data_IF_469779353565
#
_entry.id   IF_469779353565
#
_cell.length_a   1.000
_cell.length_b   1.000
_cell.length_c   1.000
_cell.angle_alpha   90.00
_cell.angle_beta   90.00
_cell.angle_gamma   90.00
#
_symmetry.space_group_name_H-M   'P 1'
#
loop_
_entity.id
_entity.type
_entity.pdbx_description
1 polymer ?
#
# COMPACT_ATOMS: atom_id res chain seq x y z
N UNK A 1 -37.33 2.19 14.93
CA UNK A 1 -36.85 1.09 14.04
C UNK A 1 -35.69 1.03 13.89
N UNK A 2 -35.29 -0.52 13.60
CA UNK A 2 -33.86 -0.91 13.76
C UNK A 2 -33.39 -0.53 12.49
N UNK A 3 -31.88 0.54 12.34
CA UNK A 3 -31.12 1.10 11.44
C UNK A 3 -30.95 -0.41 10.10
N UNK A 4 -30.95 0.41 9.31
CA UNK A 4 -30.28 -1.10 8.33
C UNK A 4 -28.65 -1.08 9.05
N UNK A 5 -28.57 -2.11 8.76
CA UNK A 5 -26.86 -2.71 9.04
C UNK A 5 -26.14 -2.75 7.55
N UNK A 6 -24.71 -2.24 7.64
CA UNK A 6 -24.18 -1.80 6.37
C UNK A 6 -23.26 -2.71 6.54
N UNK A 7 -22.77 -3.44 6.07
CA UNK A 7 -21.17 -4.08 5.97
C UNK A 7 -20.54 -4.52 4.65
N UNK A 8 -19.20 -3.46 5.12
CA UNK A 8 -18.45 -3.25 3.84
C UNK A 8 -17.33 -4.00 3.87
N UNK A 9 -16.38 -4.18 3.34
CA UNK A 9 -15.09 -4.76 3.48
C UNK A 9 -13.64 -3.81 2.44
N UNK A 10 -12.60 -4.11 2.99
CA UNK A 10 -11.50 -3.23 2.14
C UNK A 10 -10.08 -3.75 2.35
N UNK A 11 -9.81 -4.17 1.24
CA UNK A 11 -8.27 -5.17 1.52
C UNK A 11 -7.23 -4.30 2.21
N UNK A 12 -6.16 -4.60 2.76
CA UNK A 12 -4.75 -4.07 2.17
C UNK A 12 -3.91 -4.22 1.17
N UNK A 13 -2.92 -3.98 0.77
CA UNK A 13 -2.47 -4.26 -0.08
C UNK A 13 -0.43 -4.22 -0.14
N UNK A 14 -0.41 -4.58 -1.05
CA UNK A 14 1.19 -4.68 -1.49
C UNK A 14 1.60 -4.28 -3.01
N UNK A 15 2.49 -3.62 -2.73
CA UNK A 15 3.29 -3.17 -4.50
C UNK A 15 4.12 -3.87 -4.96
N UNK A 16 3.61 -4.64 -6.14
CA UNK A 16 4.73 -5.71 -6.83
C UNK A 16 5.97 -4.75 -6.87
N UNK A 17 5.73 -3.46 -7.64
CA UNK A 17 6.87 -2.78 -7.86
C UNK A 17 6.12 -1.24 -8.27
N UNK A 18 7.34 0.05 -7.98
CA UNK A 18 6.77 1.42 -8.35
C UNK A 18 6.50 1.93 -6.67
N UNK A 19 7.64 1.80 -6.14
CA UNK A 19 7.85 2.60 -4.60
C UNK A 19 8.36 3.63 -4.84
N UNK A 20 8.13 5.06 -3.88
CA UNK A 20 8.24 6.39 -4.00
C UNK A 20 8.03 7.04 -5.69
N UNK A 21 6.96 6.29 -6.46
CA UNK A 21 6.37 7.14 -8.02
C UNK A 21 5.63 7.84 -7.38
N UNK A 22 4.54 7.35 -6.86
CA UNK A 22 3.03 8.07 -6.95
C UNK A 22 3.53 9.94 -6.59
N UNK A 23 3.71 10.27 -5.53
CA UNK A 23 4.21 11.73 -5.40
C UNK A 23 5.08 12.40 -6.68
N UNK A 24 5.69 11.58 -7.47
CA UNK A 24 6.72 11.70 -8.40
C UNK A 24 5.92 12.00 -9.90
N UNK A 25 4.53 11.85 -9.64
CA UNK A 25 3.76 11.24 -10.89
C UNK A 25 3.73 10.20 -11.88
N UNK A 26 4.66 9.12 -11.45
CA UNK A 26 5.13 8.27 -11.91
C UNK A 26 3.89 6.77 -11.81
N UNK A 27 4.84 6.05 -11.86
CA UNK A 27 3.91 4.55 -12.61
C UNK A 27 4.04 3.39 -10.94
N UNK A 28 2.75 2.73 -10.59
CA UNK A 28 2.67 1.83 -9.54
C UNK A 28 2.50 0.32 -10.03
N UNK A 29 2.68 -0.58 -9.68
CA UNK A 29 2.01 -1.94 -9.55
C UNK A 29 1.69 -2.64 -8.84
N UNK A 30 0.07 -2.42 -7.77
CA UNK A 30 0.19 -2.67 -6.74
C UNK A 30 -1.05 -4.08 -6.92
N UNK A 31 -1.11 -5.07 -6.22
CA UNK A 31 -2.58 -5.74 -5.93
C UNK A 31 -2.73 -6.18 -4.78
N UNK A 32 -4.78 -5.87 -4.73
CA UNK A 32 -4.73 -6.11 -3.41
C UNK A 32 -4.92 -7.52 -2.77
N UNK A 33 -4.94 -7.27 -1.49
CA UNK A 33 -4.16 -8.65 -0.60
C UNK A 33 -5.97 -9.29 -0.33
N UNK A 34 -5.56 -10.66 0.18
CA UNK A 34 -6.77 -11.80 0.81
C UNK A 34 -7.26 -11.02 1.92
N UNK A 35 -6.56 -10.65 2.84
CA UNK A 35 -6.90 -9.80 4.11
C UNK A 35 -7.06 -8.59 4.36
N UNK A 36 -8.56 -8.57 4.68
CA UNK A 36 -9.55 -7.52 4.38
C UNK A 36 -9.87 -6.49 6.30
N UNK A 37 -10.12 -5.53 5.87
CA UNK A 37 -10.52 -4.85 7.26
C UNK A 37 -12.30 -5.01 7.27
N UNK A 38 -12.92 -5.18 7.86
CA UNK A 38 -14.28 -5.45 7.82
C UNK A 38 -14.78 -4.16 8.83
N UNK A 39 -15.68 -3.50 8.04
CA UNK A 39 -16.94 -2.51 9.03
C UNK A 39 -18.09 -2.59 8.59
N UNK A 40 -18.74 -2.95 9.66
CA UNK A 40 -20.23 -2.84 10.30
C UNK A 40 -20.68 -1.60 10.83
N UNK A 41 -21.36 -1.26 10.07
CA UNK A 41 -22.69 0.01 10.41
C UNK A 41 -23.85 0.04 10.64
N UNK A 42 -24.38 0.44 11.68
CA UNK A 42 -25.84 1.01 11.70
C UNK A 42 -26.37 2.29 12.25
N UNK A 43 -26.37 2.82 11.34
CA UNK A 43 -26.74 4.44 10.96
C UNK A 43 -27.76 4.24 12.45
N UNK A 44 -27.88 5.58 13.07
CA UNK A 44 -29.17 6.55 13.96
C UNK A 44 -29.30 7.50 13.64
N UNK A 45 -29.92 8.49 14.39
CA UNK A 45 -30.32 10.15 14.38
C UNK A 45 -29.17 10.91 15.26
N UNK A 46 -28.67 9.89 15.95
CA UNK A 46 -27.74 10.76 16.98
C UNK A 46 -26.19 11.82 16.01
N UNK A 47 -26.03 12.31 17.01
CA UNK A 47 -24.92 13.16 16.54
C UNK A 47 -23.25 12.54 16.55
N UNK A 48 -23.27 11.67 16.75
CA UNK A 48 -21.99 10.81 17.23
C UNK A 48 -22.22 9.21 16.31
N UNK A 49 -20.53 8.80 16.11
CA UNK A 49 -20.36 7.52 15.34
C UNK A 49 -19.87 6.79 16.96
N UNK A 50 -20.54 5.53 17.75
CA UNK A 50 -19.38 5.13 18.43
C UNK A 50 -18.80 3.68 18.02
N UNK A 51 -17.78 4.06 17.56
CA UNK A 51 -16.81 3.01 17.17
C UNK A 51 -16.23 2.10 17.86
N UNK A 52 -16.14 0.55 17.42
CA UNK A 52 -15.19 -0.13 18.38
C UNK A 52 -14.51 -1.02 17.31
N UNK A 53 -12.80 -1.42 18.07
CA UNK A 53 -12.24 -2.54 17.08
C UNK A 53 -11.99 -3.76 18.39
N UNK A 54 -11.63 -5.00 17.51
CA UNK A 54 -11.59 -6.26 17.45
C UNK A 54 -9.62 -6.29 18.26
N UNK A 55 -9.31 -5.18 17.89
CA UNK A 55 -8.15 -5.17 18.60
C UNK A 55 -7.58 -4.06 18.93
N UNK A 56 -8.41 -2.90 19.87
CA UNK A 56 -8.44 -2.21 20.44
C UNK A 56 -9.13 -2.22 21.66
N UNK A 57 -9.00 -2.14 22.89
CA UNK A 57 -9.84 -2.32 24.11
C UNK A 57 -10.82 -1.43 23.60
N UNK A 58 -12.26 -1.16 24.16
CA UNK A 58 -13.16 -0.14 25.10
C UNK A 58 -13.51 0.23 23.23
N UNK A 59 -14.31 1.66 23.41
CA UNK A 59 -14.84 2.09 22.50
C UNK A 59 -14.43 3.85 22.72
N UNK A 60 -14.36 4.27 21.09
CA UNK A 60 -14.40 5.83 20.66
C UNK A 60 -15.50 6.54 20.62
N UNK A 61 -16.26 7.43 20.49
CA UNK A 61 -17.10 8.38 20.36
C UNK A 61 -16.33 9.68 19.40
N UNK A 62 -17.32 9.42 18.01
CA UNK A 62 -16.98 10.32 17.33
C UNK A 62 -17.77 11.13 16.88
N UNK A 63 -17.36 12.78 17.19
CA UNK A 63 -18.80 13.80 17.30
C UNK A 63 -18.57 14.19 15.50
N UNK A 64 -19.95 14.04 14.84
CA UNK A 64 -20.52 13.94 13.42
C UNK A 64 -19.50 15.18 13.07
N UNK A 65 -19.22 16.57 14.18
CA UNK A 65 -18.87 17.92 13.63
C UNK A 65 -17.11 17.93 14.13
N UNK A 66 -16.71 16.88 14.23
CA UNK A 66 -15.29 16.18 14.24
C UNK A 66 -14.34 17.95 13.55
N UNK A 67 -13.00 17.62 13.72
CA UNK A 67 -11.87 18.52 13.08
C UNK A 67 -10.78 17.87 13.21
N UNK A 68 -9.85 17.83 12.06
CA UNK A 68 -8.37 17.02 12.30
C UNK A 68 -7.63 17.96 14.13
N UNK A 69 -7.62 16.99 14.56
CA UNK A 69 -6.79 16.61 16.06
C UNK A 69 -7.71 16.54 17.39
N UNK A 70 -9.07 16.27 17.34
CA UNK A 70 -9.67 16.31 18.15
C UNK A 70 -9.99 14.73 18.35
N UNK A 71 -9.93 13.52 17.40
CA UNK A 71 -9.79 12.41 17.77
C UNK A 71 -8.51 11.88 17.11
N UNK A 72 -7.43 10.73 17.90
CA UNK A 72 -6.58 10.66 17.89
C UNK A 72 -6.51 9.08 18.05
N UNK A 73 -5.37 8.21 17.46
CA UNK A 73 -5.01 6.63 17.56
C UNK A 73 -5.46 6.18 16.38
N UNK A 74 -5.80 5.21 16.22
CA UNK A 74 -6.45 4.70 15.32
C UNK A 74 -8.00 5.18 14.54
N UNK A 75 -8.85 5.79 15.77
CA UNK A 75 -10.12 6.06 15.57
C UNK A 75 -9.93 7.24 14.63
N UNK A 76 -8.86 7.82 14.65
CA UNK A 76 -8.79 9.39 13.81
C UNK A 76 -8.67 8.77 12.39
N UNK A 77 -8.21 7.37 11.69
CA UNK A 77 -8.58 7.02 10.52
C UNK A 77 -10.34 7.22 10.17
N UNK A 78 -10.94 7.03 10.71
CA UNK A 78 -12.50 6.94 11.23
C UNK A 78 -12.96 8.43 11.01
N UNK A 79 -12.62 8.59 12.33
CA UNK A 79 -12.81 10.26 12.46
C UNK A 79 -12.92 11.38 10.66
N UNK A 80 -11.33 10.79 10.00
CA UNK A 80 -11.18 11.43 9.46
C UNK A 80 -11.88 11.24 8.21
N UNK A 81 -12.71 10.21 8.12
CA UNK A 81 -13.49 10.03 6.35
C UNK A 81 -15.29 10.69 7.04
N UNK A 82 -15.44 10.47 7.87
CA UNK A 82 -16.73 11.32 8.69
C UNK A 82 -15.80 12.94 8.36
N UNK A 83 -14.98 13.36 8.47
CA UNK A 83 -14.78 14.85 8.53
C UNK A 83 -14.78 15.29 7.08
N UNK A 84 -14.17 13.97 6.17
CA UNK A 84 -13.93 14.21 4.99
C UNK A 84 -15.32 14.27 4.20
N UNK A 85 -16.04 13.46 3.96
CA UNK A 85 -17.46 13.25 3.67
C UNK A 85 -18.07 14.49 3.93
N UNK A 86 -17.93 15.11 5.27
CA UNK A 86 -19.16 16.09 5.22
C UNK A 86 -18.53 17.69 4.89
N UNK A 87 -17.10 17.88 4.55
CA UNK A 87 -16.53 18.82 4.37
C UNK A 87 -16.81 18.79 2.79
N UNK A 88 -16.78 17.42 2.37
CA UNK A 88 -17.64 18.05 0.45
C UNK A 88 -19.01 17.92 0.65
N UNK A 89 -19.77 17.99 1.70
CA UNK A 89 -21.24 18.66 1.56
C UNK A 89 -22.37 17.38 1.70
N UNK A 90 -21.72 16.35 1.88
CA UNK A 90 -22.67 14.96 2.18
C UNK A 90 -23.08 15.10 3.57
N UNK A 91 -24.32 14.32 3.49
CA UNK A 91 -24.97 13.97 5.21
C UNK A 91 -24.11 12.95 5.71
N UNK A 92 -23.60 12.80 6.70
CA UNK A 92 -23.26 11.67 7.59
C UNK A 92 -23.87 11.72 8.78
N UNK A 93 -24.35 9.96 9.09
CA UNK A 93 -25.69 9.99 10.33
C UNK A 93 -24.62 9.81 11.75
N UNK A 94 -24.98 9.56 12.83
CA UNK A 94 -24.83 8.86 13.65
C UNK A 94 -25.25 7.35 13.58
N UNK A 95 -24.09 6.54 14.83
CA UNK A 95 -24.68 5.40 14.85
C UNK A 95 -23.67 4.91 15.38
N UNK A 96 -23.48 3.47 15.65
CA UNK A 96 -22.53 2.49 16.05
C UNK A 96 -21.75 2.11 14.80
N UNK A 97 -20.40 1.17 15.17
CA UNK A 97 -19.34 1.01 14.00
C UNK A 97 -19.18 -0.35 14.60
N UNK A 98 -18.53 -1.30 14.21
CA UNK A 98 -17.74 -2.16 14.74
C UNK A 98 -16.69 -2.38 13.45
N UNK A 99 -15.29 -2.62 13.86
CA UNK A 99 -14.35 -2.91 12.77
C UNK A 99 -13.57 -4.01 13.72
N UNK A 100 -13.41 -5.11 12.03
CA UNK A 100 -12.69 -6.36 12.20
C UNK A 100 -11.36 -6.01 11.52
N UNK A 101 -10.59 -6.05 12.04
CA UNK A 101 -9.25 -5.71 11.58
C UNK A 101 -8.62 -7.00 10.79
N UNK A 102 -8.74 -7.63 9.33
CA UNK A 102 -7.71 -8.68 9.21
C UNK A 102 -6.37 -8.53 8.44
N UNK A 103 -5.80 -6.85 8.59
CA UNK A 103 -4.33 -6.22 7.85
C UNK A 103 -3.63 -6.14 8.92
N UNK A 104 -2.39 -6.63 8.76
CA UNK A 104 -1.59 -6.40 9.74
C UNK A 104 -0.87 -4.96 9.62
N UNK A 105 -1.08 -4.69 11.38
CA UNK A 105 -0.45 -3.27 11.31
C UNK A 105 0.54 -3.16 11.75
N UNK A 106 1.63 -1.77 10.83
CA UNK A 106 2.38 -1.51 11.18
C UNK A 106 3.38 -2.25 9.55
N UNK A 107 3.09 -3.20 9.25
CA UNK A 107 3.96 -4.52 7.93
C UNK A 107 3.81 -3.55 6.82
N UNK A 108 3.53 -2.84 6.76
CA UNK A 108 3.32 -1.83 5.74
C UNK A 108 2.58 -2.16 4.63
N UNK A 109 1.14 -2.91 4.98
CA UNK A 109 0.46 -3.73 3.75
C UNK A 109 -0.89 -2.59 3.96
N UNK A 110 -1.10 -1.53 3.79
CA UNK A 110 -1.52 -0.25 3.66
C UNK A 110 -3.25 -0.85 5.07
N UNK A 111 -2.92 -0.93 6.19
CA UNK A 111 -3.47 -1.09 7.15
C UNK A 111 -4.87 0.38 7.43
N UNK A 112 -4.45 0.88 7.36
CA UNK A 112 -5.14 2.76 7.45
C UNK A 112 -6.02 3.02 6.35
N UNK A 113 -5.16 2.64 4.91
CA UNK A 113 -6.11 2.86 3.91
C UNK A 113 -7.37 1.70 3.88
N UNK A 114 -6.82 0.75 3.95
CA UNK A 114 -8.35 0.02 4.34
C UNK A 114 -9.04 0.01 5.57
N UNK A 115 -8.75 0.53 6.55
CA UNK A 115 -9.64 1.24 7.18
C UNK A 115 -10.54 2.25 6.83
N UNK A 116 -9.93 3.17 6.21
CA UNK A 116 -10.75 4.32 5.53
C UNK A 116 -11.65 4.55 4.39
N UNK A 117 -11.08 3.00 3.32
CA UNK A 117 -12.06 2.75 2.32
C UNK A 117 -13.19 2.03 2.87
N UNK A 118 -13.33 0.75 4.10
CA UNK A 118 -14.11 0.07 4.52
C UNK A 118 -15.33 0.98 5.47
N UNK A 119 -14.43 1.73 6.23
CA UNK A 119 -15.52 2.77 6.49
C UNK A 119 -16.13 3.79 6.03
N UNK A 120 -15.52 4.52 4.60
CA UNK A 120 -16.20 5.35 3.69
C UNK A 120 -17.45 4.30 3.00
N UNK A 121 -16.78 3.04 2.51
CA UNK A 121 -18.07 2.35 1.96
C UNK A 121 -19.34 2.09 2.75
N UNK A 122 -19.22 2.14 4.28
CA UNK A 122 -20.09 1.73 5.37
C UNK A 122 -21.04 2.97 5.39
N UNK A 123 -20.54 4.16 5.48
CA UNK A 123 -21.11 5.05 6.07
C UNK A 123 -21.86 5.83 4.35
N UNK A 124 -20.92 5.76 3.14
CA UNK A 124 -21.84 6.61 2.43
C UNK A 124 -22.41 5.14 1.20
N UNK A 125 -22.98 3.57 1.85
CA UNK A 125 -23.83 3.02 0.86
C UNK A 125 -24.93 3.12 0.33
N UNK A 126 -25.09 4.66 0.86
CA UNK A 126 -26.44 5.04 0.14
C UNK A 126 -26.38 6.20 -0.77
N UNK A 127 -24.64 6.27 -0.92
CA UNK A 127 -24.29 7.61 -1.76
C UNK A 127 -23.66 7.34 -3.30
N UNK A 128 -24.40 8.00 -3.88
CA UNK A 128 -23.37 7.44 -5.43
C UNK A 128 -22.30 8.00 -6.10
N UNK A 129 -21.33 7.61 -5.08
CA UNK A 129 -19.38 8.04 -5.17
C UNK A 129 -19.01 7.28 -5.92
N UNK A 130 -18.20 7.41 -6.92
CA UNK A 130 -17.36 6.47 -7.50
C UNK A 130 -16.06 6.07 -6.79
N UNK A 131 -15.58 4.99 -7.14
CA UNK A 131 -14.25 4.85 -6.32
C UNK A 131 -13.22 5.63 -6.56
N UNK A 132 -13.08 6.69 -7.74
CA UNK A 132 -11.97 7.67 -7.90
C UNK A 132 -12.55 8.43 -6.42
N UNK A 133 -13.83 9.12 -6.33
CA UNK A 133 -14.18 10.11 -5.21
C UNK A 133 -13.86 9.60 -4.48
N UNK A 134 -14.08 8.25 -3.85
CA UNK A 134 -13.80 7.19 -2.61
C UNK A 134 -12.59 7.64 -2.19
N UNK A 135 -11.65 7.25 -3.37
CA UNK A 135 -10.11 7.31 -3.02
C UNK A 135 -10.13 8.54 -2.47
N UNK A 136 -10.19 9.66 -3.32
CA UNK A 136 -9.92 11.04 -2.98
C UNK A 136 -10.22 11.26 -1.17
N UNK A 137 -11.74 10.78 -0.84
CA UNK A 137 -12.15 11.44 0.47
C UNK A 137 -11.31 10.50 1.46
N UNK A 138 -10.90 9.33 1.28
CA UNK A 138 -9.92 8.39 2.28
C UNK A 138 -8.29 9.07 2.33
N UNK A 139 -8.31 9.23 1.08
CA UNK A 139 -6.75 10.07 0.72
C UNK A 139 -6.75 11.36 2.08
N UNK A 140 -7.88 12.18 1.36
CA UNK A 140 -7.62 13.36 2.35
C UNK A 140 -8.01 13.04 3.94
N UNK A 141 -8.97 12.44 3.77
CA UNK A 141 -8.94 12.11 5.47
C UNK A 141 -7.72 11.31 6.08
N UNK A 142 -6.73 10.45 5.87
CA UNK A 142 -5.27 10.50 5.91
C UNK A 142 -4.28 11.68 6.27
N UNK A 143 -4.61 12.34 4.72
CA UNK A 143 -3.44 13.78 4.90
C UNK A 143 -3.69 14.74 5.77
N UNK A 144 -5.22 15.73 5.74
CA UNK A 144 -5.42 16.35 6.39
C UNK A 144 -6.09 15.96 7.72
N UNK A 145 -6.64 14.75 8.20
CA UNK A 145 -7.13 14.94 8.94
C UNK A 145 -6.35 13.96 10.33
N UNK A 146 -5.78 13.06 9.74
CA UNK A 146 -4.71 12.25 10.57
C UNK A 146 -3.26 12.91 10.68
N UNK A 147 -2.97 13.62 9.57
CA UNK A 147 -1.56 14.54 9.45
C UNK A 147 -0.07 13.53 9.12
N UNK A 148 -0.57 12.24 8.05
CA UNK A 148 0.04 11.35 7.26
C UNK A 148 0.05 11.62 6.28
N UNK A 149 1.36 12.25 5.41
CA UNK A 149 1.37 12.83 4.45
C UNK A 149 1.41 12.29 3.06
N UNK A 150 0.77 10.82 2.71
CA UNK A 150 0.43 9.80 1.85
C UNK A 150 0.45 9.99 0.21
N UNK A 151 0.95 9.29 -0.62
CA UNK A 151 0.11 9.23 -2.37
C UNK A 151 -1.33 8.55 -1.98
N UNK A 152 -1.38 8.37 -2.96
CA UNK A 152 -2.95 8.26 -3.86
C UNK A 152 -2.80 6.65 -3.68
N UNK A 153 -1.89 5.66 -4.07
CA UNK A 153 -1.81 4.26 -4.16
C UNK A 153 -2.52 3.59 -3.05
N UNK A 154 -2.52 3.30 -1.92
CA UNK A 154 -2.82 2.38 -1.32
C UNK A 154 -4.43 2.64 -1.33
N UNK A 155 -5.51 4.04 -1.56
CA UNK A 155 -6.53 4.03 -1.29
C UNK A 155 -6.90 3.17 -2.82
N UNK A 156 -6.25 3.51 -4.01
CA UNK A 156 -6.46 2.94 -5.44
C UNK A 156 -6.28 1.45 -5.41
N UNK A 157 -5.22 1.30 -4.82
CA UNK A 157 -4.90 -0.39 -4.75
C UNK A 157 -6.48 -1.08 -4.10
N UNK A 158 -6.61 -0.69 -2.92
CA UNK A 158 -7.72 -1.08 -1.73
C UNK A 158 -8.73 -1.19 -2.44
N UNK A 159 -9.46 0.18 -3.10
CA UNK A 159 -10.59 0.01 -4.24
C UNK A 159 -10.98 -0.43 -5.21
N UNK A 160 -9.87 -0.34 -6.10
CA UNK A 160 -9.89 -0.94 -7.67
C UNK A 160 -9.67 -2.42 -7.53
N UNK A 161 -8.86 -3.09 -6.55
CA UNK A 161 -8.26 -4.70 -6.64
C UNK A 161 -9.38 -5.62 -7.89
N UNK A 162 -8.74 -6.78 -7.96
CA UNK A 162 -9.27 -7.35 -8.95
C UNK A 162 -8.64 -8.90 -8.73
N UNK A 163 -9.54 -10.00 -8.61
CA UNK A 163 -9.05 -11.16 -8.86
C UNK A 163 -7.96 -11.24 -9.72
N UNK A 164 -6.69 -12.10 -9.65
CA UNK A 164 -5.70 -12.51 -10.04
C UNK A 164 -5.46 -11.43 -10.89
N UNK A 165 -5.34 -10.45 -10.85
CA UNK A 165 -4.94 -8.82 -11.22
C UNK A 165 -3.79 -7.77 -10.78
N UNK A 166 -3.16 -7.59 -10.99
CA UNK A 166 -2.31 -6.18 -10.78
C UNK A 166 -2.77 -5.20 -11.04
N UNK A 167 -2.57 -4.18 -10.33
CA UNK A 167 -3.23 -2.55 -11.26
C UNK A 167 -2.10 -1.91 -11.50
N UNK A 168 -2.06 -1.50 -12.98
CA UNK A 168 -1.14 -0.68 -13.79
C UNK A 168 -2.06 0.85 -13.42
N UNK A 169 -1.26 1.51 -12.33
CA UNK A 169 -1.31 2.72 -11.32
C UNK A 169 -0.36 3.85 -12.44
N UNK A 170 -0.83 5.10 -13.51
CA UNK A 170 -0.20 5.48 -13.55
C UNK A 170 -0.80 7.61 -13.10
N UNK A 171 0.16 7.62 -11.95
CA UNK A 171 -0.02 8.75 -10.96
C UNK A 171 -0.12 10.62 -12.09
N UNK A 172 -0.09 10.28 -13.50
CA UNK A 172 -0.07 11.59 -13.69
C UNK A 172 -0.94 12.17 -14.24
N UNK A 173 -2.16 11.19 -15.16
CA UNK A 173 -3.70 10.85 -15.39
C UNK A 173 -4.61 10.47 -14.28
N UNK A 174 -4.05 9.58 -13.16
CA UNK A 174 -4.73 9.24 -12.15
C UNK A 174 -5.20 7.91 -13.03
N UNK A 175 -4.90 7.11 -13.61
CA UNK A 175 -5.65 5.61 -14.72
C UNK A 175 -5.39 4.42 -13.83
N UNK A 176 -6.42 3.87 -13.85
CA UNK A 176 -6.01 2.20 -13.07
C UNK A 176 -6.11 1.33 -14.23
N UNK A 177 -5.25 0.72 -14.45
CA UNK A 177 -5.57 -0.24 -15.42
C UNK A 177 -5.39 -1.65 -15.03
N UNK A 178 -6.05 -2.64 -14.96
CA UNK A 178 -5.60 -4.23 -14.57
C UNK A 178 -5.02 -5.11 -15.31
N UNK A 179 -4.30 -5.59 -15.10
CA UNK A 179 -2.68 -6.23 -15.40
C UNK A 179 -2.82 -7.93 -15.07
N UNK A 180 -3.11 -8.85 -16.25
CA UNK A 180 -2.56 -9.95 -15.82
C UNK A 180 -2.10 -10.60 -14.78
N UNK A 181 -1.97 -11.20 -13.57
CA UNK A 181 -1.46 -11.59 -12.34
C UNK A 181 -1.53 -12.69 -11.95
N UNK A 182 -1.37 -13.81 -12.02
CA UNK A 182 -1.75 -15.17 -11.70
C UNK A 182 -0.60 -15.75 -11.71
N UNK A 183 0.49 -15.73 -10.70
CA UNK A 183 1.66 -16.52 -11.02
C UNK A 183 1.82 -18.01 -10.42
N UNK A 184 0.66 -18.60 -9.82
CA UNK A 184 0.14 -19.74 -9.62
C UNK A 184 0.03 -20.69 -10.67
N UNK A 185 -0.89 -20.05 -11.63
CA UNK A 185 -1.13 -20.90 -12.87
C UNK A 185 0.14 -21.05 -13.91
N UNK A 186 1.48 -20.50 -13.08
CA UNK A 186 2.65 -20.59 -14.06
C UNK A 186 3.60 -20.99 -13.34
N UNK A 187 3.15 -22.31 -12.38
CA UNK A 187 4.16 -22.64 -11.57
C UNK A 187 4.46 -21.93 -10.10
N UNK A 188 4.51 -20.74 -10.12
CA UNK A 188 5.12 -19.43 -9.54
C UNK A 188 4.57 -19.70 -8.05
N UNK A 189 4.74 -19.17 -6.60
CA UNK A 189 3.98 -18.50 -5.50
C UNK A 189 5.15 -17.32 -5.31
N UNK A 190 4.01 -16.13 -4.43
CA UNK A 190 4.43 -15.09 -4.54
C UNK A 190 4.34 -15.57 -2.80
N UNK A 191 5.29 -14.94 -2.44
CA UNK A 191 5.68 -14.92 -0.95
C UNK A 191 5.03 -13.40 -0.19
N UNK A 192 4.68 -13.48 0.72
CA UNK A 192 4.51 -12.10 1.86
C UNK A 192 5.79 -12.63 2.61
N UNK A 193 6.66 -11.75 2.92
CA UNK A 193 8.05 -11.98 4.48
C UNK A 193 7.79 -11.21 5.11
N UNK A 194 6.95 -11.14 6.11
CA UNK A 194 7.21 -9.75 7.01
C UNK A 194 8.72 -9.79 8.06
N UNK A 195 9.52 -8.47 8.01
CA UNK A 195 10.39 -9.41 8.75
C UNK A 195 10.70 -8.93 10.40
N UNK A 196 9.23 -8.67 10.82
CA UNK A 196 9.45 -7.97 12.18
C UNK A 196 9.87 -6.46 12.36
N UNK A 197 11.17 -6.29 11.74
CA UNK A 197 11.28 -5.51 11.79
C UNK A 197 10.50 -4.15 12.17
N UNK A 198 10.56 -3.47 13.32
CA UNK A 198 9.83 -2.27 14.05
C UNK A 198 10.73 -0.93 12.63
N UNK A 199 9.57 -0.37 12.34
CA UNK A 199 9.62 1.12 11.54
C UNK A 199 9.66 2.47 12.61
N UNK A 200 10.86 2.25 12.69
CA UNK A 200 11.83 3.70 13.98
C UNK A 200 12.14 4.50 13.37
N UNK A 201 10.84 6.18 13.06
CA UNK A 201 11.24 7.35 12.33
C UNK A 201 10.84 6.73 10.87
N UNK A 202 10.00 5.96 10.43
CA UNK A 202 9.79 6.33 9.04
C UNK A 202 8.93 7.74 8.52
N UNK A 203 7.81 8.23 9.28
CA UNK A 203 7.77 9.30 8.92
C UNK A 203 8.39 10.36 8.57
N UNK A 204 9.33 10.94 9.24
CA UNK A 204 10.58 11.73 9.13
C UNK A 204 11.13 11.74 7.74
N UNK A 205 11.48 10.18 7.37
CA UNK A 205 12.02 9.66 6.63
C UNK A 205 11.48 9.21 4.93
N UNK A 206 10.35 9.28 5.22
CA UNK A 206 9.52 9.07 4.30
C UNK A 206 9.71 10.83 3.49
N UNK A 207 8.97 11.52 4.38
CA UNK A 207 8.88 13.22 4.02
C UNK A 207 10.84 13.57 3.31
N UNK A 208 11.57 13.20 3.94
CA UNK A 208 12.83 13.71 3.19
C UNK A 208 12.74 12.94 2.18
N UNK A 209 12.39 11.84 1.66
CA UNK A 209 13.00 11.16 0.39
C UNK A 209 11.99 12.26 -0.86
N UNK A 210 10.58 12.74 -0.34
CA UNK A 210 9.81 13.59 -1.18
C UNK A 210 10.19 14.41 -1.60
N UNK A 211 11.23 15.61 -0.24
CA UNK A 211 11.82 16.81 -0.64
C UNK A 211 13.08 16.61 -1.17
N UNK A 212 13.96 15.54 -1.36
CA UNK A 212 14.55 15.11 -2.52
C UNK A 212 14.27 14.83 -3.72
N UNK A 213 13.51 14.26 -3.94
CA UNK A 213 12.80 14.38 -5.49
C UNK A 213 12.22 15.48 -5.62
N UNK A 214 11.59 16.21 -5.40
CA UNK A 214 11.38 17.73 -5.26
C UNK A 214 12.34 18.71 -5.68
N UNK A 215 13.19 18.49 -4.51
CA UNK A 215 14.65 19.53 -4.91
C UNK A 215 15.46 19.07 -6.72
N UNK A 216 15.58 18.02 -6.73
CA UNK A 216 16.23 16.93 -8.06
C UNK A 216 15.34 17.51 -9.40
N UNK A 217 13.69 17.65 -9.22
CA UNK A 217 12.75 18.42 -10.18
C UNK A 217 12.94 19.83 -10.65
N UNK A 218 13.19 20.57 -9.04
CA UNK A 218 13.30 22.23 -8.85
C UNK A 218 14.80 22.54 -9.64
N UNK A 219 15.84 21.88 -9.47
CA UNK A 219 17.46 21.86 -10.16
C UNK A 219 16.97 21.12 -11.67
N UNK A 220 16.28 21.00 -12.17
CA UNK A 220 15.83 20.68 -13.28
C UNK A 220 15.05 21.14 -14.21
N UNK A 221 14.15 22.47 -13.22
CA UNK A 221 13.25 23.33 -14.14
C UNK A 221 11.65 22.36 -14.58
N UNK A 222 11.47 21.18 -13.95
CA UNK A 222 10.48 20.66 -13.86
C UNK A 222 9.80 20.76 -12.74
N UNK A 223 8.20 20.61 -13.25
CA UNK A 223 7.30 20.13 -11.96
C UNK A 223 7.37 19.10 -11.86
N UNK A 224 7.40 17.79 -12.08
CA UNK A 224 7.87 16.46 -11.60
C UNK A 224 9.12 15.56 -12.33
N UNK A 225 9.42 14.51 -11.48
CA UNK A 225 10.29 13.68 -12.51
C UNK A 225 9.81 12.88 -13.66
N UNK A 226 8.63 13.00 -13.30
CA UNK A 226 7.60 12.19 -14.61
C UNK A 226 7.99 13.11 -16.08
N UNK A 227 8.48 14.19 -16.07
CA UNK A 227 8.64 15.54 -17.13
C UNK A 227 9.95 15.21 -17.71
N UNK A 228 10.51 14.52 -17.59
CA UNK A 228 11.79 13.89 -17.94
C UNK A 228 12.38 12.70 -18.29
N UNK A 229 10.92 12.00 -17.87
CA UNK A 229 10.84 10.37 -18.04
C UNK A 229 11.84 9.98 -19.35
N UNK A 230 11.36 10.53 -20.12
CA UNK A 230 11.61 9.91 -21.59
C UNK A 230 12.72 10.14 -22.18
N UNK A 231 13.92 11.61 -21.23
CA UNK A 231 15.29 11.49 -21.28
C UNK A 231 16.32 11.02 -20.58
N UNK A 232 15.79 9.72 -19.59
CA UNK A 232 16.62 9.13 -18.91
C UNK A 232 17.25 9.27 -17.99
N UNK A 233 18.10 8.59 -17.38
CA UNK A 233 18.65 8.98 -16.31
C UNK A 233 20.13 9.53 -16.39
N UNK A 234 20.36 10.04 -18.13
CA UNK A 234 21.56 10.85 -18.46
C UNK A 234 21.07 12.75 -17.88
N UNK A 235 20.02 12.89 -17.91
CA UNK A 235 19.39 14.18 -17.59
C UNK A 235 19.66 14.42 -15.96
N UNK A 236 19.78 13.82 -15.06
CA UNK A 236 20.43 13.97 -14.21
C UNK A 236 21.67 14.12 -13.60
N UNK A 237 22.72 14.46 -14.71
CA UNK A 237 23.80 15.21 -14.77
C UNK A 237 24.15 16.62 -14.35
N UNK A 238 22.34 17.40 -14.61
CA UNK A 238 22.37 18.54 -14.04
C UNK A 238 21.84 18.79 -12.48
N UNK A 239 21.77 17.89 -11.95
CA UNK A 239 21.54 17.75 -10.07
C UNK A 239 22.48 18.03 -9.93
N UNK A 240 22.71 19.17 -9.79
CA UNK A 240 24.07 19.31 -8.64
C UNK A 240 24.17 18.72 -7.21
N UNK A 241 22.41 18.67 -6.68
CA UNK A 241 22.89 17.86 -5.19
C UNK A 241 22.85 16.48 -5.57
N UNK A 242 24.42 15.34 -4.74
CA UNK A 242 24.37 14.12 -5.44
C UNK A 242 23.08 13.57 -4.73
N UNK A 243 22.55 14.01 -3.72
CA UNK A 243 21.86 13.01 -3.12
C UNK A 243 20.16 12.60 -3.81
N UNK A 244 20.08 13.90 -4.17
CA UNK A 244 18.95 14.35 -4.93
C UNK A 244 18.85 13.75 -6.29
N UNK A 245 19.96 13.72 -6.93
CA UNK A 245 20.24 13.04 -8.72
C UNK A 245 20.26 11.42 -8.14
N UNK A 246 20.88 10.75 -6.89
CA UNK A 246 20.12 9.36 -6.53
C UNK A 246 18.97 9.10 -6.56
N UNK A 247 18.11 9.83 -6.02
CA UNK A 247 16.77 10.00 -5.39
C UNK A 247 16.18 9.56 -6.90
N UNK A 248 16.41 10.82 -7.67
CA UNK A 248 16.10 10.63 -9.18
C UNK A 248 16.06 10.00 -9.95
N UNK A 249 17.29 9.03 -9.63
CA UNK A 249 17.87 7.97 -10.50
C UNK A 249 16.45 6.69 -10.23
N UNK A 250 16.85 6.91 -9.08
CA UNK A 250 15.71 5.57 -8.53
C UNK A 250 14.11 5.79 -8.93
N UNK A 251 13.76 6.63 -9.09
CA UNK A 251 12.69 7.49 -9.70
C UNK A 251 12.34 6.78 -11.60
N UNK A 252 13.06 7.11 -11.95
CA UNK A 252 13.20 7.45 -13.69
C UNK A 252 12.95 5.99 -13.81
N UNK A 253 14.48 5.14 -13.04
CA UNK A 253 14.60 3.63 -13.16
C UNK A 253 13.56 3.10 -13.10
N UNK A 254 12.66 2.99 -11.82
CA UNK A 254 11.74 2.20 -11.33
C UNK A 254 10.60 2.70 -12.15
N UNK A 255 9.83 3.92 -12.80
CA UNK A 255 9.02 4.11 -14.05
C UNK A 255 9.33 3.12 -14.96
N UNK A 256 10.69 3.13 -15.29
CA UNK A 256 10.77 2.11 -16.42
C UNK A 256 10.72 0.90 -15.97
N UNK A 257 10.86 -0.31 -14.98
CA UNK A 257 10.67 -1.27 -14.34
C UNK A 257 9.58 -1.83 -14.40
N UNK A 258 8.77 -0.61 -13.66
CA UNK A 258 7.25 -1.09 -13.77
C UNK A 258 6.84 -1.18 -15.07
N UNK A 259 6.59 -0.72 -16.34
CA UNK A 259 6.28 -0.79 -17.32
C UNK A 259 6.97 -1.92 -18.19
N UNK A 260 8.14 -2.60 -18.15
CA UNK A 260 8.57 -3.60 -18.48
C UNK A 260 8.35 -4.39 -17.53
N UNK A 261 8.06 -4.04 -15.85
CA UNK A 261 7.07 -5.46 -15.47
C UNK A 261 5.89 -5.87 -15.95
N UNK A 262 4.96 -4.58 -16.51
CA UNK A 262 4.01 -5.12 -17.26
C UNK A 262 3.90 -6.01 -18.68
N UNK A 263 4.70 -5.76 -19.71
CA UNK A 263 5.39 -5.97 -20.31
C UNK A 263 5.33 -7.82 -20.17
N UNK A 264 6.16 -7.73 -19.07
CA UNK A 264 6.81 -9.25 -18.68
C UNK A 264 5.44 -10.03 -18.35
N UNK A 265 4.96 -9.33 -17.84
CA UNK A 265 3.45 -10.44 -17.02
C UNK A 265 3.03 -10.49 -18.21
N UNK A 266 2.56 -9.89 -18.95
CA UNK A 266 1.78 -9.84 -20.52
C UNK A 266 1.72 -11.30 -20.94
N UNK A 267 3.15 -11.39 -21.15
CA UNK A 267 4.35 -12.48 -21.44
C UNK A 267 4.28 -13.47 -20.90
N UNK A 268 3.77 -13.32 -19.53
CA UNK A 268 3.77 -14.37 -18.70
C UNK A 268 4.95 -15.24 -17.91
N UNK A 269 6.12 -14.25 -18.28
CA UNK A 269 7.82 -13.99 -17.66
C UNK A 269 8.06 -14.14 -16.14
N UNK A 270 7.56 -14.80 -15.77
CA UNK A 270 7.60 -14.55 -14.16
C UNK A 270 9.40 -14.52 -13.86
N UNK A 271 10.36 -15.39 -14.76
CA UNK A 271 11.65 -15.02 -14.72
C UNK A 271 12.06 -13.63 -15.20
N UNK A 272 11.61 -12.78 -15.79
CA UNK A 272 12.17 -11.40 -16.27
C UNK A 272 11.20 -10.62 -15.03
N UNK A 273 10.47 -10.78 -14.49
CA UNK A 273 9.18 -10.13 -13.53
C UNK A 273 10.04 -10.13 -11.99
N UNK A 274 11.00 -11.86 -11.69
CA UNK A 274 11.96 -11.94 -10.69
C UNK A 274 12.89 -11.12 -10.97
N UNK A 275 13.75 -10.66 -12.31
CA UNK A 275 14.66 -9.51 -12.15
C UNK A 275 14.83 -8.75 -12.17
N UNK A 276 13.17 -7.98 -12.54
CA UNK A 276 13.17 -6.43 -12.24
C UNK A 276 12.65 -6.16 -10.91
N UNK A 277 12.27 -7.42 -10.27
CA UNK A 277 12.30 -7.00 -8.53
C UNK A 277 13.24 -7.37 -7.99
N UNK A 278 14.32 -7.63 -8.19
CA UNK A 278 15.53 -7.65 -7.58
C UNK A 278 15.94 -6.59 -8.07
N UNK A 279 16.14 -5.91 -9.29
CA UNK A 279 16.68 -4.74 -9.75
C UNK A 279 16.40 -3.25 -9.13
N UNK A 280 14.84 -3.45 -8.72
CA UNK A 280 14.29 -2.82 -8.01
C UNK A 280 14.41 -2.50 -6.37
N UNK A 281 14.67 -3.90 -5.67
CA UNK A 281 15.20 -3.99 -4.62
C UNK A 281 16.92 -3.06 -4.65
N UNK A 282 17.74 -3.77 -5.52
CA UNK A 282 18.90 -3.22 -5.82
C UNK A 282 18.94 -1.42 -5.26
N UNK A 283 18.10 -1.07 -6.26
CA UNK A 283 17.83 0.65 -6.38
C UNK A 283 17.37 1.23 -5.10
N UNK A 284 16.41 0.57 -4.49
CA UNK A 284 15.56 0.71 -3.72
C UNK A 284 16.96 0.63 -2.15
N UNK A 285 17.86 0.27 -1.74
CA UNK A 285 19.01 0.18 -1.57
C UNK A 285 19.86 1.21 -1.58
N UNK A 286 20.66 1.15 -2.58
CA UNK A 286 21.43 1.95 -3.51
C UNK A 286 21.61 2.97 -3.63
N UNK A 287 20.02 3.48 -4.64
CA UNK A 287 19.84 4.89 -5.04
C UNK A 287 18.96 5.74 -3.84
N UNK A 288 17.68 5.19 -3.50
CA UNK A 288 16.69 5.48 -2.83
C UNK A 288 16.95 5.78 -1.13
N UNK A 289 17.68 4.24 -0.82
CA UNK A 289 18.37 4.16 1.15
C UNK A 289 17.30 4.04 1.79
N UNK A 290 15.70 3.09 1.03
CA UNK A 290 14.54 2.78 2.11
C UNK A 290 15.05 1.28 2.26
N UNK A 291 15.83 0.77 2.30
CA UNK A 291 15.75 -0.79 2.96
C UNK A 291 16.70 -0.55 4.38
N UNK A 292 16.39 -1.80 4.80
CA UNK A 292 16.94 -2.02 6.34
C UNK A 292 17.72 -3.77 6.00
N UNK A 293 18.92 -4.00 7.10
CA UNK A 293 20.08 -4.76 6.99
C UNK A 293 18.73 -6.36 7.23
N UNK A 294 17.66 -6.38 8.02
CA UNK A 294 16.82 -7.32 8.01
C UNK A 294 15.96 -7.14 6.51
N UNK A 295 15.60 -6.25 5.76
CA UNK A 295 15.20 -6.47 4.57
C UNK A 295 15.89 -6.87 3.70
N UNK A 296 17.36 -6.54 3.79
CA UNK A 296 18.46 -6.86 2.53
C UNK A 296 18.55 -8.48 2.74
N UNK A 297 18.85 -8.64 4.33
CA UNK A 297 19.09 -10.25 4.10
C UNK A 297 18.30 -11.21 3.93
N UNK A 298 17.03 -10.61 3.76
CA UNK A 298 15.70 -11.51 3.45
C UNK A 298 15.64 -11.50 2.17
N UNK A 299 15.95 -10.50 1.09
CA UNK A 299 16.06 -10.62 -0.20
C UNK A 299 17.33 -11.24 -0.88
N UNK A 300 18.43 -10.96 -0.43
CA UNK A 300 19.88 -11.82 -0.82
C UNK A 300 19.36 -13.09 -0.17
N UNK A 301 19.27 -13.79 0.61
CA UNK A 301 19.19 -15.13 1.22
C UNK A 301 17.64 -15.56 0.32
N UNK A 302 17.07 -15.45 0.15
CA UNK A 302 16.12 -15.82 -1.02
C UNK A 302 16.38 -16.02 -2.48
N UNK A 303 16.60 -14.74 -2.75
CA UNK A 303 17.10 -14.88 -4.49
C UNK A 303 18.69 -16.23 -4.27
N UNK A 304 19.15 -15.88 -3.78
CA UNK A 304 20.93 -17.42 -3.57
C UNK A 304 20.07 -18.10 -3.34
N UNK A 305 18.54 -18.86 -2.47
CA UNK A 305 17.95 -19.55 -2.25
C UNK A 305 17.39 -20.50 -3.57
N UNK A 306 17.39 -19.99 -4.42
CA UNK A 306 16.76 -20.21 -5.84
C UNK A 306 15.63 -19.27 -5.94
N UNK A 307 15.04 -18.08 -5.56
CA UNK A 307 13.71 -17.31 -5.69
C UNK A 307 14.17 -16.93 -7.36
N UNK A 308 13.28 -16.44 -8.07
CA UNK A 308 12.77 -16.00 -9.13
C UNK A 308 13.66 -14.20 -8.53
N UNK A 309 12.93 -14.33 -7.80
CA UNK A 309 13.18 -12.33 -7.53
C UNK A 309 12.99 -12.18 -6.14
N UNK A 310 13.21 -10.78 -5.24
CA UNK A 310 12.92 -10.80 -4.18
C UNK A 310 13.47 -9.21 -4.02
N UNK A 311 12.26 -8.66 -3.97
CA UNK A 311 11.79 -7.21 -2.81
C UNK A 311 11.30 -6.76 -1.41
N UNK A 312 11.27 -5.56 -1.28
CA UNK A 312 10.75 -5.11 -0.26
C UNK A 312 9.80 -4.26 -0.92
N UNK A 313 8.66 -4.18 -0.34
CA UNK A 313 7.34 -3.35 -0.37
C UNK A 313 6.71 -2.38 0.36
N UNK A 314 6.10 -1.29 0.08
CA UNK A 314 5.65 -0.43 0.89
C UNK A 314 6.30 0.88 0.91
N UNK A 315 6.43 1.75 1.82
CA UNK A 315 7.41 3.12 2.67
C UNK A 315 8.69 3.04 2.79
N UNK A 316 8.97 1.63 3.04
CA UNK A 316 10.65 1.79 3.30
C UNK A 316 11.30 1.52 4.82
N UNK A 317 12.07 1.41 5.03
CA UNK A 317 12.63 1.98 7.05
C UNK A 317 12.13 0.32 7.66
N UNK A 318 11.88 -0.99 6.96
CA UNK A 318 11.00 -1.87 7.61
C UNK A 318 9.95 -2.68 6.92
N UNK A 319 9.22 -3.01 7.68
CA UNK A 319 7.83 -4.19 6.95
C UNK A 319 8.46 -5.41 6.28
N UNK A 320 7.76 -5.25 4.99
CA UNK A 320 7.69 -6.62 3.89
C UNK A 320 8.70 -7.01 2.91
N UNK A 321 8.92 -7.73 2.91
CA UNK A 321 9.90 -8.26 1.30
C UNK A 321 8.29 -8.83 0.35
N UNK A 322 8.53 -9.02 -0.51
CA UNK A 322 7.69 -10.07 -1.56
C UNK A 322 8.58 -10.15 -2.42
N UNK A 323 8.66 -12.34 -2.64
CA UNK A 323 9.26 -12.75 -3.42
C UNK A 323 8.09 -14.03 -4.40
N UNK A 324 9.40 -13.54 -5.60
CA UNK A 324 8.62 -15.17 -6.72
C UNK A 324 9.53 -16.48 -6.44
N UNK A 325 8.59 -17.59 -6.78
CA UNK A 325 9.44 -18.38 -6.05
C UNK A 325 8.44 -19.67 -6.88
N UNK A 326 9.27 -20.59 -7.46
CA UNK A 326 8.68 -21.77 -7.93
C UNK A 326 8.19 -22.21 -6.87
N UNK A 327 6.93 -22.91 -7.43
CA UNK A 327 5.60 -23.77 -5.73
C UNK A 327 7.16 -24.60 -5.28
N UNK A 328 7.77 -25.70 -6.32
CA UNK A 328 8.69 -26.60 -5.41
C UNK A 328 9.51 -26.03 -4.47
N UNK A 329 10.10 -25.01 -4.67
CA UNK A 329 10.92 -24.11 -3.89
C UNK A 329 10.76 -23.53 -2.85
N UNK A 330 9.43 -23.40 -2.23
CA UNK A 330 8.93 -23.06 -1.21
C UNK A 330 9.52 -22.68 -0.18
N UNK A 331 9.27 -24.01 0.55
CA UNK A 331 9.65 -24.20 1.73
C UNK A 331 11.51 -24.44 2.12
N UNK A 332 11.95 -24.53 0.95
CA UNK A 332 13.76 -24.50 1.00
C UNK A 332 13.93 -23.11 1.08
N UNK A 333 13.21 -22.14 0.72
CA UNK A 333 13.27 -20.49 0.22
C UNK A 333 12.92 -20.24 1.60
N UNK A 334 12.06 -20.11 2.34
CA UNK A 334 11.33 -20.18 3.40
C UNK A 334 12.18 -20.46 5.05
N UNK A 335 12.47 -21.59 4.85
CA UNK A 335 13.13 -22.07 5.73
C UNK A 335 14.94 -21.78 5.70
N UNK A 336 15.82 -21.64 4.45
CA UNK A 336 16.69 -20.33 4.39
C UNK A 336 16.79 -19.21 4.91
N UNK A 337 15.72 -18.44 5.07
CA UNK A 337 15.19 -16.95 5.41
C UNK A 337 15.05 -17.33 6.57
N UNK A 338 14.11 -18.08 7.16
CA UNK A 338 14.39 -18.41 8.72
C UNK A 338 15.70 -18.15 9.50
N UNK A 339 16.55 -19.32 8.99
CA UNK A 339 17.75 -19.38 9.63
C UNK A 339 18.54 -18.40 9.75
N UNK A 340 18.49 -17.95 8.10
CA UNK A 340 19.19 -16.60 8.43
C UNK A 340 19.03 -15.59 9.39
N UNK A 341 17.89 -15.03 9.52
CA UNK A 341 17.50 -14.47 9.87
C UNK A 341 17.61 -14.59 11.67
N UNK A 342 17.83 -15.86 11.81
CA UNK A 342 18.00 -16.07 13.44
C UNK A 342 19.40 -16.47 13.45
N UNK A 343 20.39 -16.47 12.89
CA UNK A 343 22.05 -16.64 12.35
C UNK A 343 22.25 -15.01 12.88
N UNK A 344 21.60 -14.32 12.31
CA UNK A 344 21.89 -12.93 12.65
C UNK A 344 21.30 -12.03 13.71
N UNK A 345 20.40 -12.83 14.39
CA UNK A 345 20.24 -12.63 15.87
C UNK A 345 18.73 -11.74 15.82
N UNK A 346 17.98 -12.09 14.45
CA UNK A 346 16.67 -11.24 14.32
C UNK A 346 15.56 -11.62 14.46
N UNK A 347 14.66 -11.38 14.64
CA UNK A 347 13.40 -12.15 14.93
C UNK A 347 12.71 -12.82 13.99
N UNK A 348 12.47 -14.24 14.42
CA UNK A 348 11.57 -15.05 13.22
C UNK A 348 10.99 -14.37 11.95
N UNK A 349 10.48 -14.37 10.82
CA UNK A 349 9.90 -13.83 10.05
C UNK A 349 8.37 -14.14 10.26
N UNK A 350 7.26 -14.00 9.59
CA UNK A 350 6.36 -13.95 9.36
C UNK A 350 6.48 -14.35 7.99
N UNK A 351 6.28 -16.07 7.19
CA UNK A 351 6.08 -16.05 5.87
C UNK A 351 4.89 -16.89 5.42
N UNK A 352 4.20 -15.95 4.31
CA UNK A 352 3.11 -16.36 4.08
C UNK A 352 2.56 -16.61 2.21
N UNK A 353 2.20 -17.68 1.99
CA UNK A 353 1.93 -17.72 0.18
C UNK A 353 0.62 -16.60 0.19
N UNK A 354 1.13 -15.27 -0.39
CA UNK A 354 -0.37 -14.35 -0.85
C UNK A 354 -0.52 -14.46 -2.70
N UNK A 355 -2.10 -13.97 -2.97
CA UNK A 355 -2.67 -13.84 -4.42
C UNK A 355 -3.00 -12.23 -4.43
N UNK A 356 -3.24 -12.14 -5.83
CA UNK A 356 -4.49 -10.60 -5.73
C UNK A 356 -5.49 -11.32 -6.04
N UNK A 357 -6.44 -10.49 -5.08
CA UNK A 357 -7.93 -10.64 -4.39
C UNK A 357 -8.72 -9.19 -5.61
N UNK A 358 -9.97 -9.43 -5.03
CA UNK A 358 -10.79 -8.75 -5.05
C UNK A 358 -10.92 -6.98 -4.36
N UNK A 359 -11.30 -6.06 -5.20
CA UNK A 359 -10.67 -4.40 -4.19
C UNK A 359 -12.39 -4.47 -3.34
N UNK A 360 -12.71 -3.03 -2.72
CA UNK A 360 -13.58 -2.85 -1.75
C UNK A 360 -14.74 -3.10 -2.08
N UNK A 361 -15.77 -3.49 -1.12
CA UNK A 361 -16.85 -3.63 -1.87
C UNK A 361 -17.73 -4.33 -0.64
N UNK A 362 -19.06 -4.17 -1.04
CA UNK A 362 -19.85 -4.31 0.24
C UNK A 362 -20.32 -5.86 -0.13
N UNK A 363 -20.21 -6.92 1.44
CA UNK A 363 -20.40 -8.28 1.16
C UNK A 363 -21.73 -8.42 1.76
N UNK A 364 -23.02 -9.59 0.75
CA UNK A 364 -24.22 -9.64 1.91
C UNK A 364 -23.78 -10.61 2.95
N UNK A 365 -24.51 -10.75 3.97
CA UNK A 365 -24.62 -11.22 5.25
C UNK A 365 -24.39 -12.78 4.49
N UNK A 366 -23.19 -13.03 4.94
CA UNK A 366 -23.54 -14.91 5.36
C UNK A 366 -23.60 -15.27 6.67
N UNK A 367 -24.40 -14.81 7.13
CA UNK A 367 -25.05 -15.45 8.28
C UNK A 367 -25.28 -16.90 7.92
N UNK A 368 -24.35 -17.46 8.42
CA UNK A 368 -24.54 -18.82 8.86
C UNK A 368 -24.76 -19.35 10.19
N UNK A 369 -25.64 -19.57 10.51
CA UNK A 369 -25.86 -20.22 11.85
C UNK A 369 -25.32 -20.78 12.90
#
# INVERSE_FOLDING_TARGET
MVGRVVRYTAPGRINLIGEHTDYNLGFALPIALPEHTVVTYVADEGDTITVRSDRESGQVQIPLHTSPGEVTGWAAYVAGVVWALRSKGHRVRGGRMSVTGGVAMGSGLASSAALECATLGAIAADLDLSRMEQANIAQRAENEYVGAPTGLLDQLASLFGEDRRALLIDFRDVTVLPVPFDPQASGVALLLIDSRATHQHAGGEYAARRTSCERAAAELAVSSLRDVQDLGPSVLRAVKDPVAARRARHVLTENRRVLDTVDALHGRDFSAVGRLLTASHESMRDDFEITTEHIDLIADVAVRTGALGARMTGGGFGGCVITLVDIARVDAVADAVRDAMRQNGFASPSIVSTRAEGGAGSRPDQLRA
#
